data_IF_348449403995
#
_entry.id   IF_348449403995
#
_cell.length_a   1.000
_cell.length_b   1.000
_cell.length_c   1.000
_cell.angle_alpha   90.00
_cell.angle_beta   90.00
_cell.angle_gamma   90.00
#
_symmetry.space_group_name_H-M   'P 1'
#
loop_
_entity.id
_entity.type
_entity.pdbx_description
1 polymer ?
#
# COMPACT_ATOMS: atom_id res chain seq x y z
N UNK A 1 -9.10 16.00 24.36
CA UNK A 1 -8.48 16.28 23.26
C UNK A 1 -7.26 15.22 23.58
N UNK A 2 -7.23 15.24 22.58
CA UNK A 2 -5.88 13.88 21.64
C UNK A 2 -4.76 13.85 21.32
N UNK A 3 -3.49 13.83 21.65
CA UNK A 3 -2.84 13.93 20.18
C UNK A 3 -1.85 12.43 19.91
N UNK A 4 -2.11 11.50 20.01
CA UNK A 4 -1.05 10.02 20.52
C UNK A 4 -0.99 9.69 18.80
N UNK A 5 -1.99 9.97 17.77
CA UNK A 5 -1.74 9.63 16.32
C UNK A 5 -0.65 10.50 15.94
N UNK A 6 -0.76 12.08 16.47
CA UNK A 6 0.76 12.02 15.75
C UNK A 6 1.62 12.18 16.47
N UNK A 7 2.03 11.89 17.72
CA UNK A 7 2.97 11.58 18.24
C UNK A 7 3.54 10.06 17.66
N UNK A 8 2.82 9.14 17.44
CA UNK A 8 3.51 7.84 16.66
C UNK A 8 3.73 7.83 15.61
N UNK A 9 3.00 8.84 14.84
CA UNK A 9 3.76 8.85 13.31
C UNK A 9 5.23 9.33 13.17
N UNK A 10 5.96 8.22 12.65
CA UNK A 10 7.78 8.31 12.72
C UNK A 10 7.66 9.35 11.01
N UNK A 11 6.73 9.79 10.73
CA UNK A 11 7.25 10.87 9.65
C UNK A 11 6.86 12.05 9.58
N UNK A 12 8.11 13.25 9.98
CA UNK A 12 7.53 14.85 10.24
C UNK A 12 6.74 14.95 9.19
N UNK A 13 5.72 15.86 9.40
CA UNK A 13 4.42 16.87 8.48
C UNK A 13 3.78 15.83 7.95
N UNK A 14 3.25 14.68 7.61
CA UNK A 14 3.12 13.68 7.61
C UNK A 14 1.25 13.56 8.22
N UNK A 15 1.17 14.00 9.91
CA UNK A 15 -0.08 14.45 10.65
C UNK A 15 -0.27 15.07 11.51
N UNK A 16 -0.98 16.18 11.28
CA UNK A 16 -0.80 17.18 11.95
C UNK A 16 -2.38 17.60 12.94
N UNK A 17 -2.76 18.30 13.88
CA UNK A 17 -3.86 18.70 14.44
C UNK A 17 -4.13 20.35 14.02
N UNK A 18 -5.11 20.31 12.94
CA UNK A 18 -5.57 21.73 12.66
C UNK A 18 -6.24 22.47 13.78
N UNK A 19 -5.82 23.87 14.79
CA UNK A 19 -5.64 24.56 15.17
C UNK A 19 -7.41 25.28 15.50
N UNK A 20 -7.61 25.06 13.93
CA UNK A 20 -8.97 25.46 14.11
C UNK A 20 -10.17 24.58 14.03
N UNK A 21 -10.12 23.52 13.46
CA UNK A 21 -11.22 22.74 13.18
C UNK A 21 -10.85 21.86 14.26
N UNK A 22 -9.49 21.53 14.89
CA UNK A 22 -9.55 20.03 15.96
C UNK A 22 -9.53 19.38 15.58
N UNK A 23 -8.69 18.87 14.38
CA UNK A 23 -9.43 17.85 13.45
C UNK A 23 -7.86 17.22 13.08
N UNK A 24 -7.80 16.10 13.02
CA UNK A 24 -6.53 15.66 12.21
C UNK A 24 -6.51 15.52 10.95
N UNK A 25 -5.41 16.05 10.13
CA UNK A 25 -5.03 16.54 8.86
C UNK A 25 -3.96 15.23 8.37
N UNK A 26 -4.02 14.93 7.35
CA UNK A 26 -3.02 13.77 6.99
C UNK A 26 -2.35 14.96 5.82
N UNK A 27 -1.02 14.76 5.66
CA UNK A 27 -0.65 15.47 4.69
C UNK A 27 -0.25 14.11 3.60
N UNK A 28 -1.16 13.25 2.28
CA UNK A 28 -1.04 12.71 1.76
C UNK A 28 0.40 12.83 1.01
N UNK A 29 0.83 13.64 0.99
CA UNK A 29 2.49 13.64 0.06
C UNK A 29 3.52 12.91 0.84
N UNK A 30 3.61 12.85 2.52
CA UNK A 30 4.50 12.44 2.96
C UNK A 30 4.20 11.19 4.00
N UNK A 31 2.58 10.90 3.73
CA UNK A 31 2.11 9.71 4.21
C UNK A 31 2.45 8.27 3.44
N UNK A 32 3.10 7.69 4.14
CA UNK A 32 3.45 6.19 3.62
C UNK A 32 2.57 5.32 4.04
N UNK A 33 1.40 5.27 4.18
CA UNK A 33 0.91 4.66 4.94
C UNK A 33 1.05 3.13 5.15
N UNK A 34 2.20 3.70 6.64
CA UNK A 34 2.21 2.79 7.97
C UNK A 34 1.17 1.89 8.73
N UNK A 35 0.06 2.99 9.08
CA UNK A 35 -0.97 2.43 9.90
C UNK A 35 -0.32 2.93 11.54
N UNK A 36 0.94 3.28 11.55
CA UNK A 36 1.03 3.08 12.86
C UNK A 36 0.20 4.44 13.70
N UNK A 37 -0.64 5.32 13.42
CA UNK A 37 -1.54 6.56 13.71
C UNK A 37 -2.96 6.35 14.24
N UNK A 38 -3.34 4.87 13.43
CA UNK A 38 -4.51 3.76 13.36
C UNK A 38 -4.34 3.04 14.68
N UNK A 39 -3.51 2.28 14.77
CA UNK A 39 -2.68 1.51 15.81
C UNK A 39 -2.94 2.12 17.37
N UNK A 40 -2.13 3.38 17.53
CA UNK A 40 -1.96 4.22 18.37
C UNK A 40 -3.44 5.19 18.80
N UNK A 41 -4.47 4.72 17.55
CA UNK A 41 -5.97 6.02 18.39
C UNK A 41 -6.91 4.54 18.84
N UNK A 42 -7.42 5.09 20.22
CA UNK A 42 -8.05 4.66 20.66
C UNK A 42 -9.53 4.38 20.04
N UNK A 43 -9.84 5.52 19.44
CA UNK A 43 -10.83 5.99 19.12
C UNK A 43 -11.20 4.75 17.64
N UNK A 44 -12.62 3.74 17.42
CA UNK A 44 -12.58 3.27 16.33
C UNK A 44 -13.10 4.28 15.75
N UNK A 45 -12.73 4.16 14.21
CA UNK A 45 -12.86 4.72 12.80
C UNK A 45 -12.76 6.36 12.77
N UNK A 46 -11.40 6.62 13.88
CA UNK A 46 -11.33 8.02 13.67
C UNK A 46 -10.51 8.06 12.63
N UNK A 47 -9.86 7.44 12.43
CA UNK A 47 -8.52 7.33 11.34
C UNK A 47 -9.25 6.12 10.72
N UNK A 48 -8.75 5.95 9.23
CA UNK A 48 -9.16 5.28 8.65
C UNK A 48 -8.24 4.94 7.46
N UNK A 49 -7.50 3.93 7.70
CA UNK A 49 -6.08 3.68 6.27
C UNK A 49 -6.29 2.34 5.70
N UNK A 50 -6.49 3.01 4.22
CA UNK A 50 -6.74 1.91 2.79
C UNK A 50 -5.55 2.26 2.24
N UNK A 51 -4.44 0.49 1.79
CA UNK A 51 -3.86 0.65 1.00
C UNK A 51 -3.92 -0.12 -0.50
N UNK A 52 -3.87 0.62 -1.26
CA UNK A 52 -4.32 0.19 -2.74
C UNK A 52 -3.44 -0.22 -3.62
N UNK A 53 -2.12 0.19 -3.48
CA UNK A 53 -1.27 -0.57 -4.50
C UNK A 53 0.51 -0.59 -3.15
N UNK A 54 1.10 -1.93 -3.22
CA UNK A 54 1.97 -1.86 -3.01
C UNK A 54 3.41 -2.05 -3.37
N UNK A 55 4.38 -1.56 -3.39
CA UNK A 55 5.46 -1.74 -4.88
C UNK A 55 6.66 -2.81 -4.17
N UNK A 56 6.45 -3.75 -4.61
CA UNK A 56 7.26 -5.21 -4.49
C UNK A 56 8.00 -5.81 -5.33
N UNK A 57 9.10 -6.91 -5.46
CA UNK A 57 9.55 -7.01 -6.86
C UNK A 57 8.43 -8.42 -6.57
N UNK A 58 8.47 -8.45 -7.88
CA UNK A 58 7.35 -10.29 -8.09
C UNK A 58 7.40 -11.65 -6.91
N UNK A 59 6.77 -11.56 -6.37
CA UNK A 59 6.53 -12.57 -5.08
C UNK A 59 5.54 -13.68 -5.05
N UNK A 60 5.80 -15.42 -5.14
CA UNK A 60 4.79 -16.16 -5.72
C UNK A 60 4.54 -16.89 -4.17
N UNK A 61 5.08 -16.71 -3.17
CA UNK A 61 4.69 -17.82 -1.45
C UNK A 61 3.57 -17.42 -1.14
N UNK A 62 2.81 -18.91 -0.90
CA UNK A 62 1.22 -18.51 -0.02
C UNK A 62 1.51 -17.62 1.44
N UNK A 63 2.40 -17.57 1.73
CA UNK A 63 2.50 -16.56 2.77
C UNK A 63 2.85 -15.25 2.87
N UNK A 64 2.98 -14.97 1.44
CA UNK A 64 3.31 -13.55 0.77
C UNK A 64 1.91 -13.33 0.63
N UNK A 65 1.13 -14.42 0.02
CA UNK A 65 -0.37 -14.10 -0.63
C UNK A 65 -1.38 -13.40 0.71
N UNK A 66 -0.91 -14.40 1.47
CA UNK A 66 -1.73 -14.05 2.75
C UNK A 66 -1.19 -12.91 3.65
N UNK A 67 -0.14 -12.45 3.35
CA UNK A 67 0.02 -11.18 4.16
C UNK A 67 -0.71 -10.00 3.20
N UNK A 68 -0.47 -9.50 1.87
CA UNK A 68 -1.30 -8.78 1.20
C UNK A 68 -2.32 -8.48 1.67
N UNK A 69 -3.12 -10.09 1.63
CA UNK A 69 -4.39 -9.73 1.56
C UNK A 69 -4.80 -8.99 2.94
N UNK A 70 -3.79 -9.27 4.21
CA UNK A 70 -4.13 -8.51 5.39
C UNK A 70 -3.91 -7.25 5.47
N UNK A 71 -2.97 -6.69 4.55
CA UNK A 71 -2.25 -5.52 4.56
C UNK A 71 -3.15 -4.47 3.88
N UNK A 72 -3.59 -4.75 2.65
CA UNK A 72 -4.40 -5.06 1.59
C UNK A 72 -6.11 -5.06 2.18
N UNK A 73 -6.93 -4.15 0.99
CA UNK A 73 -8.41 -5.27 0.90
C UNK A 73 -8.23 -6.08 -0.04
N UNK A 74 -9.57 -7.28 0.71
CA UNK A 74 -9.43 -8.08 -0.83
C UNK A 74 -9.65 -8.11 -2.08
N UNK A 75 -10.36 -6.70 -2.37
CA UNK A 75 -10.87 -6.43 -3.93
C UNK A 75 -8.53 -5.49 -4.13
N UNK A 76 -8.09 -5.16 -3.91
CA UNK A 76 -7.09 -4.70 -4.08
C UNK A 76 -5.89 -5.19 -3.82
N UNK A 77 -6.03 -6.59 -2.94
CA UNK A 77 -5.06 -7.45 -2.89
C UNK A 77 -5.13 -8.71 -4.48
N UNK A 78 -6.66 -8.18 -5.17
CA UNK A 78 -7.00 -8.77 -6.81
C UNK A 78 -6.19 -8.24 -7.68
N UNK A 79 -5.80 -6.62 -7.42
CA UNK A 79 -5.70 -5.57 -8.74
C UNK A 79 -3.82 -5.92 -8.47
N UNK A 80 -2.95 -6.54 -7.58
CA UNK A 80 -2.28 -6.56 -7.43
C UNK A 80 -1.80 -8.21 -7.94
N UNK A 81 -2.74 -9.10 -7.74
CA UNK A 81 -2.71 -10.43 -8.21
C UNK A 81 -2.80 -10.15 -9.86
N UNK A 82 -3.55 -9.44 -10.37
CA UNK A 82 -3.72 -9.32 -12.04
C UNK A 82 -2.55 -8.60 -12.15
N UNK A 83 -2.45 -7.27 -11.90
CA UNK A 83 -0.90 -6.80 -12.10
C UNK A 83 0.09 -7.66 -12.66
N UNK A 84 0.88 -8.39 -11.58
CA UNK A 84 1.41 -9.47 -11.78
C UNK A 84 1.15 -10.17 -13.03
N UNK A 85 -0.12 -10.86 -12.66
CA UNK A 85 -0.72 -11.56 -14.32
C UNK A 85 0.11 -11.07 -15.27
N UNK A 86 -0.59 -9.87 -15.70
CA UNK A 86 -0.26 -8.78 -17.13
C UNK A 86 0.87 -8.84 -16.95
N UNK A 87 1.67 -8.47 -15.67
CA UNK A 87 3.49 -8.58 -15.89
C UNK A 87 4.11 -10.03 -16.68
N UNK A 88 3.72 -11.19 -16.28
CA UNK A 88 4.31 -12.37 -16.72
C UNK A 88 3.51 -12.56 -17.75
N UNK A 89 2.36 -12.43 -18.43
CA UNK A 89 2.11 -12.14 -19.72
C UNK A 89 2.84 -11.41 -20.86
N UNK A 90 3.15 -10.30 -20.46
CA UNK A 90 3.87 -9.44 -21.26
C UNK A 90 5.44 -10.15 -21.17
N UNK A 91 6.40 -10.49 -20.42
CA UNK A 91 7.01 -11.36 -20.27
C UNK A 91 7.38 -12.57 -21.49
N UNK A 92 6.05 -13.51 -21.17
CA UNK A 92 6.43 -14.50 -22.14
C UNK A 92 6.05 -13.59 -23.93
N UNK A 93 5.46 -13.13 -23.74
CA UNK A 93 5.00 -12.46 -25.24
C UNK A 93 6.89 -12.27 -25.72
N UNK A 94 7.53 -10.97 -25.12
CA UNK A 94 8.75 -10.38 -25.49
C UNK A 94 9.61 -11.54 -25.14
N UNK A 95 9.70 -12.88 -24.61
CA UNK A 95 10.33 -13.67 -24.68
C UNK A 95 10.32 -15.12 -26.20
N UNK A 96 9.23 -14.74 -27.01
CA UNK A 96 9.03 -15.17 -28.06
C UNK A 96 9.55 -14.33 -29.18
N UNK A 97 9.17 -13.42 -28.96
CA UNK A 97 9.71 -12.18 -29.76
C UNK A 97 11.23 -11.89 -30.41
N UNK A 98 12.03 -11.77 -28.76
CA UNK A 98 13.20 -12.34 -28.90
C UNK A 98 13.73 -13.83 -29.94
N UNK A 99 13.47 -14.77 -29.16
CA UNK A 99 13.66 -16.20 -29.88
C UNK A 99 13.51 -16.30 -31.23
N UNK A 100 12.12 -15.51 -31.91
CA UNK A 100 12.41 -15.33 -32.89
C UNK A 100 13.04 -14.38 -33.80
N UNK A 101 13.59 -13.16 -33.30
CA UNK A 101 14.92 -12.92 -33.77
C UNK A 101 15.85 -13.72 -33.76
N UNK A 102 16.41 -14.04 -33.15
CA UNK A 102 16.95 -15.09 -32.77
C UNK A 102 17.78 -16.55 -34.07
N UNK A 103 16.41 -16.47 -34.35
CA UNK A 103 16.68 -17.94 -35.47
C UNK A 103 16.74 -16.96 -37.05
N UNK A 104 16.48 -15.88 -37.22
CA UNK A 104 16.18 -15.07 -38.36
C UNK A 104 17.37 -15.07 -38.71
#
# INVERSE_FOLDING_TARGET
>A
ECRKCVDACPIPEALDISKDLKKVQVNELFCVYCGACKVACPVDKALVLKRTKIYHTPASSGAWNKALKKLTSQSDAIKEFKAKGSMKAKEMVSRKFSFDEVIR
#
